data_IF_012025577033
#
_entry.id   IF_012025577033
#
_cell.length_a   1.000
_cell.length_b   1.000
_cell.length_c   1.000
_cell.angle_alpha   90.00
_cell.angle_beta   90.00
_cell.angle_gamma   90.00
#
_symmetry.space_group_name_H-M   'P 1'
#
loop_
_entity.id
_entity.type
_entity.pdbx_description
1 polymer ?
#
# COMPACT_ATOMS: atom_id res chain seq x y z
N UNK A 1 51.21 47.24 61.48
CA UNK A 1 49.44 47.18 61.08
C UNK A 1 49.48 46.25 59.98
N UNK A 2 49.31 45.09 60.06
CA UNK A 2 49.05 44.03 59.28
C UNK A 2 48.66 43.29 59.82
N UNK A 3 47.63 43.18 58.18
CA UNK A 3 46.54 42.52 57.65
C UNK A 3 46.72 41.51 57.33
N UNK A 4 45.60 40.33 57.83
CA UNK A 4 45.46 38.96 57.85
C UNK A 4 44.46 38.79 56.71
N UNK A 5 44.89 38.46 55.66
CA UNK A 5 43.91 38.03 54.68
C UNK A 5 43.41 36.73 54.28
N UNK A 6 42.45 36.09 55.21
CA UNK A 6 41.64 34.65 55.47
C UNK A 6 41.67 34.39 54.08
N UNK A 7 41.81 33.09 53.66
CA UNK A 7 41.54 32.67 52.48
C UNK A 7 40.56 31.51 52.28
N UNK A 8 39.57 31.69 52.29
CA UNK A 8 38.34 30.43 52.10
C UNK A 8 38.95 29.47 50.82
N UNK A 9 38.91 28.66 51.43
CA UNK A 9 38.91 27.29 50.72
C UNK A 9 37.07 26.70 50.20
N UNK A 10 36.43 27.15 49.06
CA UNK A 10 35.19 26.80 49.19
C UNK A 10 35.39 25.63 48.14
N UNK A 11 35.31 24.47 49.01
CA UNK A 11 35.38 22.94 48.29
C UNK A 11 34.28 22.53 47.60
N UNK A 12 34.03 23.07 46.00
CA UNK A 12 32.84 22.28 45.06
C UNK A 12 32.92 21.30 45.08
N UNK A 13 32.09 20.32 45.78
CA UNK A 13 31.78 18.81 46.07
C UNK A 13 30.98 18.82 44.31
N UNK A 14 31.69 18.51 43.49
CA UNK A 14 31.10 18.05 42.27
C UNK A 14 30.12 16.48 42.18
N UNK A 15 28.62 16.68 42.42
CA UNK A 15 28.16 15.01 42.64
C UNK A 15 27.57 15.11 41.07
N UNK A 16 28.10 14.55 40.57
CA UNK A 16 27.71 13.78 39.48
C UNK A 16 26.28 13.40 39.60
N UNK A 17 25.23 14.16 38.91
CA UNK A 17 24.04 14.52 38.76
C UNK A 17 24.27 13.54 37.61
N UNK A 18 23.76 11.96 37.75
CA UNK A 18 23.40 11.20 36.91
C UNK A 18 21.79 11.39 36.62
N UNK A 19 21.51 12.11 35.43
CA UNK A 19 20.18 12.37 35.08
C UNK A 19 20.04 10.62 34.90
N UNK A 20 19.43 10.35 35.82
CA UNK A 20 17.93 8.74 35.46
C UNK A 20 16.90 9.56 34.52
N UNK A 21 17.51 9.25 33.32
CA UNK A 21 16.37 9.37 33.04
C UNK A 21 14.96 8.43 33.68
N UNK A 22 14.35 9.60 33.78
CA UNK A 22 12.81 8.81 34.33
C UNK A 22 12.20 7.93 33.13
N UNK A 23 12.32 6.48 32.80
CA UNK A 23 11.14 5.91 32.56
C UNK A 23 9.98 6.81 32.58
N UNK A 24 9.31 7.48 31.50
CA UNK A 24 7.87 7.44 31.59
C UNK A 24 7.11 6.15 31.81
N UNK A 25 6.47 6.19 33.15
CA UNK A 25 5.14 4.80 33.21
C UNK A 25 4.74 4.95 31.62
N UNK A 26 4.19 3.45 31.24
CA UNK A 26 3.95 2.84 30.31
C UNK A 26 2.04 3.84 30.27
N UNK A 27 1.40 4.17 29.08
CA UNK A 27 0.13 4.52 29.25
C UNK A 27 -0.62 3.29 29.35
N UNK A 28 -2.27 3.19 29.74
CA UNK A 28 -2.90 2.06 30.16
C UNK A 28 -4.05 2.59 28.13
N UNK A 29 -3.94 3.35 27.83
CA UNK A 29 -4.70 3.52 26.70
C UNK A 29 -3.79 3.59 25.09
N UNK A 30 -4.61 2.84 24.37
CA UNK A 30 -3.58 2.73 23.14
C UNK A 30 -4.74 3.54 21.95
N UNK A 31 -4.31 4.70 21.47
CA UNK A 31 -5.11 4.90 20.23
C UNK A 31 -4.67 4.93 18.92
N UNK A 32 -5.15 3.97 18.09
CA UNK A 32 -5.07 3.55 16.86
C UNK A 32 -5.52 4.27 15.55
N UNK A 33 -5.10 4.52 14.51
CA UNK A 33 -6.27 5.62 13.55
C UNK A 33 -5.32 5.04 12.34
N UNK A 34 -6.70 4.45 11.35
CA UNK A 34 -6.25 3.66 10.50
C UNK A 34 -7.86 4.30 9.27
N UNK A 35 -8.02 3.85 8.22
CA UNK A 35 -9.05 4.75 6.74
C UNK A 35 -9.85 3.64 6.90
N UNK A 36 -9.78 2.13 7.57
CA UNK A 36 -10.42 0.66 7.23
C UNK A 36 -10.39 0.05 8.10
N UNK A 37 -10.52 -0.94 8.39
CA UNK A 37 -10.69 -2.34 9.21
C UNK A 37 -9.52 -3.12 9.24
N UNK A 38 -8.67 -3.11 8.05
CA UNK A 38 -7.88 -4.46 8.04
C UNK A 38 -6.76 -4.69 8.93
N UNK A 39 -6.55 -3.09 9.35
CA UNK A 39 -5.28 -3.45 10.15
C UNK A 39 -5.83 -3.94 12.14
N UNK A 40 -7.03 -3.34 12.15
CA UNK A 40 -7.83 -3.99 13.42
C UNK A 40 -7.86 -5.53 12.70
N UNK A 41 -8.27 -5.87 12.03
CA UNK A 41 -8.59 -7.79 12.43
C UNK A 41 -7.71 -7.82 11.98
N UNK A 42 -6.25 -7.48 11.30
CA UNK A 42 -5.10 -8.43 11.90
C UNK A 42 -4.57 -8.24 12.98
N UNK A 43 -4.57 -7.12 13.46
CA UNK A 43 -3.87 -7.02 15.02
C UNK A 43 -4.74 -7.86 15.74
N UNK A 44 -6.22 -7.60 16.22
CA UNK A 44 -7.37 -8.38 17.12
C UNK A 44 -7.31 -10.06 16.56
N UNK A 45 -6.78 -10.39 15.14
CA UNK A 45 -6.18 -12.03 15.45
C UNK A 45 -5.38 -12.65 15.12
N UNK A 46 -4.11 -11.92 14.99
CA UNK A 46 -2.59 -12.07 15.01
C UNK A 46 -1.76 -11.86 16.62
N UNK A 47 -2.16 -10.47 17.12
CA UNK A 47 -1.47 -9.98 18.05
C UNK A 47 -1.55 -10.71 18.93
N UNK A 48 -0.44 -11.25 19.88
CA UNK A 48 -0.86 -12.53 21.02
C UNK A 48 -1.34 -11.78 22.25
N UNK A 49 -1.14 -10.76 22.65
CA UNK A 49 -1.13 -10.00 23.64
C UNK A 49 -2.94 -9.66 23.84
N UNK A 50 -3.95 -9.91 22.53
CA UNK A 50 -5.41 -9.65 22.76
C UNK A 50 -6.11 -10.36 23.20
N UNK A 51 -6.73 -10.19 24.41
CA UNK A 51 -7.13 -10.82 25.80
C UNK A 51 -8.64 -10.39 25.41
N UNK A 52 -9.31 -9.48 24.67
CA UNK A 52 -11.02 -9.78 24.36
C UNK A 52 -10.94 -8.26 23.90
N UNK A 53 -11.93 -8.79 22.51
CA UNK A 53 -12.80 -7.23 21.63
C UNK A 53 -13.58 -7.12 22.05
N UNK A 54 -14.10 -5.85 22.05
CA UNK A 54 -15.44 -5.44 22.10
C UNK A 54 -16.85 -5.99 21.48
N UNK A 55 -17.99 -6.30 21.88
CA UNK A 55 -18.83 -6.91 21.02
C UNK A 55 -18.95 -5.57 19.17
N UNK A 56 -19.39 -4.25 19.82
CA UNK A 56 -18.56 -3.28 18.70
C UNK A 56 -17.78 -2.91 17.82
N UNK A 57 -16.59 -3.67 18.16
CA UNK A 57 -15.06 -3.41 17.87
C UNK A 57 -14.61 -2.14 17.96
N UNK A 58 -14.99 -1.53 19.03
CA UNK A 58 -14.51 -0.17 19.46
C UNK A 58 -13.60 -0.04 19.85
N UNK A 59 -13.03 -1.39 21.03
CA UNK A 59 -11.82 -1.49 21.87
C UNK A 59 -11.48 -2.84 21.47
N UNK A 60 -10.21 -3.05 21.99
CA UNK A 60 -9.45 -4.17 22.50
C UNK A 60 -8.62 -3.81 23.32
N UNK A 61 -8.90 -5.19 24.28
CA UNK A 61 -8.36 -5.09 25.97
C UNK A 61 -6.72 -6.29 25.61
N UNK A 62 -5.69 -5.98 26.01
CA UNK A 62 -4.61 -6.42 26.52
C UNK A 62 -4.70 -7.19 27.45
N UNK A 63 -3.59 -8.34 27.61
CA UNK A 63 -3.54 -9.32 28.51
C UNK A 63 -2.86 -8.17 29.68
N UNK A 64 -1.82 -7.26 29.67
CA UNK A 64 -1.63 -6.46 31.01
C UNK A 64 -2.34 -5.38 31.19
N UNK A 65 -3.90 -5.26 30.74
CA UNK A 65 -5.22 -4.09 30.78
C UNK A 65 -4.87 -3.43 29.75
N UNK A 66 -4.17 -3.20 28.96
CA UNK A 66 -4.20 -1.71 28.37
C UNK A 66 -5.49 -2.18 27.70
N UNK A 67 -6.18 -0.63 26.93
CA UNK A 67 -7.42 -0.59 26.24
C UNK A 67 -6.69 0.29 24.69
N UNK A 68 -7.00 -1.04 23.90
CA UNK A 68 -6.89 0.00 22.33
C UNK A 68 -7.78 0.60 21.93
N UNK A 69 -7.71 2.00 21.95
CA UNK A 69 -9.23 2.39 21.03
C UNK A 69 -8.54 2.18 19.12
N UNK A 70 -9.91 2.04 18.91
CA UNK A 70 -9.85 1.87 17.44
C UNK A 70 -10.41 3.25 16.61
N UNK A 71 -9.96 4.69 15.88
CA UNK A 71 -9.96 5.41 15.28
C UNK A 71 -10.16 5.20 13.85
N UNK A 72 -11.50 4.68 13.12
CA UNK A 72 -11.73 4.26 11.46
C UNK A 72 -12.33 5.55 11.00
N UNK A 73 -11.38 6.41 10.03
CA UNK A 73 -12.23 6.83 9.20
C UNK A 73 -11.77 6.88 7.72
N UNK A 74 -12.59 6.52 6.97
CA UNK A 74 -12.96 6.56 4.91
C UNK A 74 -12.15 7.43 5.24
N UNK A 75 -10.99 6.75 3.80
CA UNK A 75 -10.08 8.16 3.28
C UNK A 75 -10.64 8.49 2.04
N UNK A 76 -12.35 8.26 1.48
CA UNK A 76 -12.87 8.79 1.01
C UNK A 76 -12.21 10.23 0.89
N UNK A 77 -12.42 10.65 -0.31
CA UNK A 77 -11.79 12.24 -0.83
C UNK A 77 -10.89 12.91 0.40
N UNK A 78 -9.81 11.74 0.79
CA UNK A 78 -8.60 12.36 1.74
C UNK A 78 -9.71 12.23 3.07
N UNK A 79 -10.90 12.01 3.50
CA UNK A 79 -10.98 12.84 4.99
C UNK A 79 -10.45 11.70 5.66
N UNK A 80 -9.24 10.88 5.72
CA UNK A 80 -8.70 10.24 6.64
C UNK A 80 -7.44 10.74 7.02
N UNK A 81 -7.02 11.20 6.15
CA UNK A 81 -5.56 11.91 5.97
C UNK A 81 -6.23 13.27 6.08
N UNK A 82 -6.60 14.32 5.99
CA UNK A 82 -7.37 15.15 6.28
C UNK A 82 -7.73 15.69 8.18
N UNK A 83 -8.31 14.43 8.39
CA UNK A 83 -8.60 14.43 10.29
C UNK A 83 -7.13 14.02 10.47
N UNK A 84 -6.50 13.05 10.37
CA UNK A 84 -5.01 12.79 10.94
C UNK A 84 -4.34 13.79 11.12
N UNK A 85 -4.03 14.57 10.13
CA UNK A 85 -3.29 15.94 9.91
C UNK A 85 -4.02 16.83 11.11
N UNK A 86 -5.03 17.18 10.84
CA UNK A 86 -5.88 18.09 12.13
C UNK A 86 -5.17 17.28 13.91
N UNK A 87 -5.53 16.02 14.14
CA UNK A 87 -5.13 15.45 15.06
C UNK A 87 -3.79 15.10 15.49
N UNK A 88 -2.78 14.97 14.37
CA UNK A 88 -1.70 15.37 14.81
C UNK A 88 -1.25 16.59 14.88
N UNK A 89 -1.45 17.99 14.43
CA UNK A 89 -1.16 18.77 14.90
C UNK A 89 -1.62 19.36 16.46
N UNK A 90 -2.44 18.94 16.90
CA UNK A 90 -3.69 19.16 18.14
C UNK A 90 -2.65 18.09 19.11
N UNK A 91 -1.85 16.98 18.27
CA UNK A 91 -0.88 16.14 19.67
C UNK A 91 -0.36 16.53 20.64
N UNK A 92 0.89 17.65 20.53
CA UNK A 92 1.40 18.15 21.98
C UNK A 92 0.33 18.60 23.01
N UNK A 93 -0.87 18.88 23.02
CA UNK A 93 -2.08 19.58 23.56
C UNK A 93 -3.26 18.77 24.59
N UNK A 94 -3.08 17.63 23.18
CA UNK A 94 -4.09 16.39 24.12
C UNK A 94 -3.19 15.83 25.14
N UNK A 95 -4.47 15.20 25.44
CA UNK A 95 -4.46 14.55 27.27
C UNK A 95 -3.67 13.29 27.08
N UNK A 96 -3.00 12.97 27.67
CA UNK A 96 -1.95 11.61 27.35
C UNK A 96 -3.23 10.31 26.92
N UNK A 97 -4.29 10.30 27.09
CA UNK A 97 -5.02 8.90 27.05
C UNK A 97 -5.31 9.30 25.49
N UNK A 98 -6.10 10.38 25.15
CA UNK A 98 -6.66 11.21 23.56
C UNK A 98 -5.61 11.40 22.62
N UNK A 99 -3.97 11.13 23.43
CA UNK A 99 -2.59 11.64 22.09
C UNK A 99 -3.31 10.37 20.82
N UNK A 100 -2.89 10.47 19.73
CA UNK A 100 -2.36 9.47 18.61
C UNK A 100 -1.18 8.42 18.93
N UNK A 101 -1.09 7.62 19.30
CA UNK A 101 -0.27 6.49 19.27
C UNK A 101 0.24 5.79 17.99
N UNK A 102 -0.42 5.26 17.71
CA UNK A 102 -0.05 4.44 16.57
C UNK A 102 -1.21 5.02 15.40
N UNK A 103 -0.67 5.93 13.84
CA UNK A 103 -1.25 5.98 12.74
C UNK A 103 -0.84 4.97 11.43
N UNK A 104 -1.78 4.82 10.68
CA UNK A 104 -1.11 4.02 9.58
C UNK A 104 -1.37 4.98 8.51
N UNK A 105 0.08 4.47 7.72
CA UNK A 105 0.05 5.32 6.46
C UNK A 105 0.06 4.32 5.38
N UNK A 106 -0.48 4.75 3.60
CA UNK A 106 -0.25 3.54 2.71
C UNK A 106 0.46 4.66 1.77
N UNK A 107 0.91 3.50 0.78
CA UNK A 107 2.57 3.91 0.10
C UNK A 107 2.12 4.98 -0.78
N UNK A 108 1.10 5.54 -1.40
CA UNK A 108 1.24 6.89 -2.34
C UNK A 108 0.94 7.75 -1.81
N UNK A 109 0.83 7.94 -0.21
CA UNK A 109 1.46 9.23 0.67
C UNK A 109 2.58 9.10 1.75
N UNK A 110 2.90 7.93 1.57
CA UNK A 110 3.55 7.61 3.26
C UNK A 110 4.92 8.55 3.12
N UNK A 111 5.30 9.47 2.37
CA UNK A 111 6.51 10.57 2.43
C UNK A 111 6.21 11.73 2.72
N UNK A 112 4.48 11.75 3.41
CA UNK A 112 3.63 12.71 3.25
C UNK A 112 4.37 13.13 5.60
N UNK A 113 4.34 11.83 5.79
CA UNK A 113 4.28 11.62 7.05
C UNK A 113 5.74 11.15 7.60
N UNK A 114 6.60 10.12 6.84
CA UNK A 114 7.96 9.83 7.07
C UNK A 114 8.63 11.03 7.24
N UNK A 115 8.30 11.94 6.33
CA UNK A 115 8.98 13.42 6.79
C UNK A 115 8.82 14.57 7.48
N UNK A 116 7.54 14.31 8.01
CA UNK A 116 6.74 14.69 9.29
C UNK A 116 7.66 14.70 10.59
N UNK A 117 7.46 15.64 11.14
CA UNK A 117 7.91 15.97 12.72
C UNK A 117 7.09 14.53 13.61
N UNK A 118 6.28 14.43 13.47
CA UNK A 118 4.88 13.83 14.00
C UNK A 118 4.94 12.31 14.06
N UNK A 119 6.15 11.88 13.21
CA UNK A 119 6.09 9.93 13.21
C UNK A 119 7.59 9.83 14.09
N UNK A 120 7.74 9.21 14.63
CA UNK A 120 9.12 8.92 15.95
C UNK A 120 9.61 7.84 14.45
N UNK A 121 11.21 8.16 14.96
CA UNK A 121 12.12 6.87 14.23
C UNK A 121 11.91 5.52 14.84
N UNK A 122 11.86 4.33 14.33
CA UNK A 122 11.76 3.08 14.67
C UNK A 122 12.67 2.46 15.07
N UNK A 123 13.57 3.06 15.09
CA UNK A 123 15.02 2.27 15.38
C UNK A 123 15.54 3.46 17.07
N UNK A 124 15.75 4.54 16.74
CA UNK A 124 16.04 5.12 17.58
C UNK A 124 15.23 5.27 19.09
N UNK A 125 13.84 5.40 18.38
CA UNK A 125 12.88 5.96 19.33
C UNK A 125 11.78 4.90 20.14
N UNK A 126 11.65 4.08 18.71
CA UNK A 126 10.63 2.81 19.78
C UNK A 126 11.40 1.48 19.81
N UNK A 127 13.31 1.40 18.93
CA UNK A 127 13.81 0.90 19.97
C UNK A 127 14.03 -0.31 18.87
N UNK A 128 13.80 -0.77 18.18
CA UNK A 128 13.39 -1.95 16.83
C UNK A 128 14.95 -2.28 16.75
N UNK A 129 15.57 -3.26 16.42
CA UNK A 129 16.97 -3.71 16.24
C UNK A 129 17.07 -3.59 14.84
N UNK A 130 18.56 -4.05 13.65
CA UNK A 130 18.78 -4.70 12.76
C UNK A 130 18.48 -5.83 12.80
N UNK A 131 18.61 -6.26 13.74
CA UNK A 131 17.75 -8.33 13.58
C UNK A 131 16.37 -8.16 13.46
N UNK A 132 15.61 -7.54 14.33
CA UNK A 132 13.85 -7.07 13.84
C UNK A 132 14.04 -7.02 12.53
N UNK A 133 14.25 -6.08 12.29
CA UNK A 133 13.78 -5.79 10.53
C UNK A 133 14.89 -6.25 9.66
N UNK A 134 15.79 -7.15 9.81
CA UNK A 134 16.58 -7.77 8.63
C UNK A 134 16.00 -9.22 8.02
N UNK A 135 14.52 -9.40 8.36
CA UNK A 135 13.61 -10.39 7.97
C UNK A 135 12.81 -9.77 6.49
N UNK A 136 12.84 -8.43 6.49
CA UNK A 136 11.62 -7.63 5.40
C UNK A 136 12.10 -7.33 4.32
N UNK A 137 11.34 -6.83 3.18
CA UNK A 137 12.31 -6.48 1.92
C UNK A 137 12.45 -4.77 2.23
N UNK A 138 13.33 -4.61 1.52
CA UNK A 138 14.48 -3.39 1.32
C UNK A 138 13.48 -2.41 0.70
N UNK A 139 12.40 -2.51 -0.28
CA UNK A 139 12.22 -1.56 -0.72
C UNK A 139 10.65 -1.42 0.53
N UNK A 140 10.35 -2.03 0.80
CA UNK A 140 9.36 -1.41 2.32
C UNK A 140 10.14 -0.84 3.50
N UNK A 141 11.56 -0.60 3.23
CA UNK A 141 12.13 0.20 4.39
C UNK A 141 12.21 1.46 3.95
N UNK A 142 12.49 1.38 2.48
CA UNK A 142 13.08 2.52 1.36
C UNK A 142 11.97 3.67 1.44
N UNK A 143 10.39 3.18 1.47
CA UNK A 143 9.51 3.75 1.59
C UNK A 143 8.95 4.81 3.07
N UNK A 144 10.06 3.71 3.43
CA UNK A 144 9.37 4.33 4.74
C UNK A 144 10.69 4.86 5.53
N UNK A 145 12.02 5.37 4.68
CA UNK A 145 12.93 5.92 5.33
C UNK A 145 12.73 7.60 4.83
N UNK A 146 12.83 8.57 5.91
CA UNK A 146 12.75 9.76 5.79
C UNK A 146 14.14 10.42 4.97
N UNK A 147 14.20 11.80 4.95
CA UNK A 147 15.22 12.62 3.98
C UNK A 147 16.82 12.62 4.21
N UNK A 148 16.15 12.36 5.62
CA UNK A 148 17.47 12.62 6.80
C UNK A 148 17.99 10.88 7.26
N UNK A 149 17.18 9.65 6.61
CA UNK A 149 17.96 8.49 6.69
C UNK A 149 17.37 7.69 7.56
N UNK A 150 16.02 8.43 8.63
CA UNK A 150 15.75 7.59 9.44
C UNK A 150 14.50 6.71 9.03
N UNK A 151 14.29 5.29 9.40
CA UNK A 151 13.16 4.89 9.33
C UNK A 151 12.06 5.15 10.11
N UNK A 152 10.92 5.52 9.96
CA UNK A 152 9.83 6.14 10.26
C UNK A 152 8.82 5.48 10.21
N UNK A 153 8.52 4.18 9.78
CA UNK A 153 7.08 3.22 9.92
C UNK A 153 7.95 1.25 9.66
N UNK A 154 7.25 0.62 9.64
CA UNK A 154 6.80 -0.64 9.69
C UNK A 154 5.80 -1.36 8.88
N UNK A 155 5.71 -2.18 7.83
CA UNK A 155 4.76 -2.92 7.83
C UNK A 155 4.92 -4.33 7.61
N UNK A 156 3.34 -5.15 7.99
CA UNK A 156 3.21 -6.47 7.45
C UNK A 156 3.71 -6.76 5.84
N UNK A 157 2.71 -5.87 5.55
CA UNK A 157 2.44 -6.25 3.90
C UNK A 157 3.63 -6.21 2.68
N UNK A 158 4.29 -6.71 1.44
CA UNK A 158 4.87 -6.25 1.15
C UNK A 158 3.58 -6.88 -0.58
N UNK A 159 3.81 -5.71 -0.98
CA UNK A 159 2.75 -5.95 -2.22
C UNK A 159 3.25 -5.71 -3.67
N UNK A 160 4.23 -7.11 -4.24
CA UNK A 160 3.99 -7.04 -5.44
C UNK A 160 2.98 -7.17 -6.14
N UNK A 161 2.77 -6.97 -7.46
CA UNK A 161 1.58 -7.36 -8.23
C UNK A 161 1.48 -8.58 -9.24
N UNK A 162 0.44 -8.62 -9.40
CA UNK A 162 0.32 -9.83 -10.57
C UNK A 162 -0.99 -9.61 -11.23
N UNK A 163 -0.86 -10.46 -12.64
CA UNK A 163 -2.09 -10.26 -13.45
C UNK A 163 -2.86 -11.35 -12.82
N UNK A 164 -3.74 -10.99 -12.71
CA UNK A 164 -5.32 -11.80 -12.11
C UNK A 164 -5.96 -12.24 -13.63
N UNK A 165 -5.90 -13.36 -14.09
CA UNK A 165 -6.82 -13.58 -14.92
C UNK A 165 -7.89 -14.41 -15.03
N UNK A 166 -8.88 -14.59 -16.11
CA UNK A 166 -9.90 -15.94 -16.02
C UNK A 166 -9.80 -16.63 -16.56
N UNK A 167 -9.47 -17.71 -16.48
CA UNK A 167 -9.36 -19.09 -16.92
C UNK A 167 -9.63 -19.81 -18.22
N UNK A 168 -11.57 -19.80 -17.80
CA UNK A 168 -12.43 -19.67 -19.38
C UNK A 168 -12.45 -19.11 -20.61
N UNK A 169 -11.94 -17.72 -19.58
CA UNK A 169 -12.20 -16.84 -21.00
C UNK A 169 -10.34 -17.71 -21.59
N UNK A 170 -9.28 -17.27 -20.63
CA UNK A 170 -7.66 -17.67 -21.15
C UNK A 170 -8.15 -18.68 -22.32
N UNK A 171 -8.88 -19.62 -21.61
CA UNK A 171 -8.87 -21.50 -22.16
C UNK A 171 -9.68 -21.06 -23.90
N UNK A 172 -10.74 -19.76 -23.93
CA UNK A 172 -11.33 -19.55 -25.27
C UNK A 172 -10.74 -18.56 -26.13
N UNK A 173 -9.70 -18.12 -25.99
CA UNK A 173 -9.15 -17.05 -26.35
C UNK A 173 -7.53 -17.57 -26.95
N UNK A 174 -6.87 -18.18 -26.04
CA UNK A 174 -5.69 -18.84 -26.59
C UNK A 174 -5.76 -20.26 -26.77
N UNK A 175 -6.43 -20.90 -26.01
CA UNK A 175 -6.85 -22.23 -26.46
C UNK A 175 -6.29 -23.09 -25.36
N UNK A 176 -5.49 -22.46 -24.23
CA UNK A 176 -4.93 -22.70 -22.85
C UNK A 176 -5.69 -21.84 -21.99
N UNK A 177 -5.44 -22.53 -20.51
CA UNK A 177 -5.93 -21.92 -19.05
C UNK A 177 -4.27 -22.22 -18.37
N UNK A 178 -3.19 -22.46 -18.92
CA UNK A 178 -2.17 -23.09 -18.12
C UNK A 178 -1.15 -21.97 -17.83
N UNK A 179 -1.18 -21.27 -16.68
CA UNK A 179 -0.18 -19.93 -15.89
C UNK A 179 1.10 -19.82 -16.83
N UNK A 180 1.69 -20.66 -16.91
CA UNK A 180 3.07 -20.69 -17.74
C UNK A 180 2.75 -20.46 -19.38
N UNK A 181 1.67 -20.74 -19.95
CA UNK A 181 1.48 -20.63 -21.51
C UNK A 181 0.52 -19.20 -21.68
N UNK A 182 -0.12 -19.03 -20.20
CA UNK A 182 -0.79 -17.66 -20.51
C UNK A 182 0.89 -16.86 -20.09
N UNK A 183 1.72 -16.50 -19.23
CA UNK A 183 2.65 -15.42 -18.86
C UNK A 183 3.70 -15.06 -20.54
N UNK A 184 3.74 -16.45 -21.06
CA UNK A 184 4.58 -16.76 -22.06
C UNK A 184 3.57 -15.68 -23.36
N UNK A 185 2.46 -15.56 -23.37
CA UNK A 185 1.47 -14.77 -24.70
C UNK A 185 1.34 -13.09 -23.74
N UNK A 186 2.04 -13.28 -22.44
CA UNK A 186 1.26 -11.67 -21.53
C UNK A 186 3.14 -11.48 -21.24
N UNK A 187 4.40 -12.09 -21.79
CA UNK A 187 5.11 -11.74 -21.10
C UNK A 187 5.92 -10.18 -21.68
N UNK A 188 5.08 -9.17 -22.37
CA UNK A 188 5.60 -8.18 -22.78
C UNK A 188 4.45 -7.20 -23.28
N UNK A 189 4.18 -5.69 -23.32
CA UNK A 189 2.95 -5.24 -24.14
C UNK A 189 2.88 -5.25 -25.13
N UNK A 190 3.49 -5.80 -26.46
CA UNK A 190 3.37 -5.80 -27.84
C UNK A 190 2.33 -7.62 -27.66
N UNK A 191 2.66 -8.59 -26.84
CA UNK A 191 2.07 -10.12 -26.70
C UNK A 191 0.94 -9.86 -25.97
N UNK A 192 0.87 -8.73 -24.85
CA UNK A 192 -0.69 -8.33 -24.57
C UNK A 192 -1.25 -7.74 -25.07
N UNK A 193 -1.18 -6.41 -26.20
CA UNK A 193 -1.74 -6.32 -27.03
C UNK A 193 -2.52 -6.84 -28.19
N UNK A 194 -1.77 -8.07 -28.41
CA UNK A 194 -2.10 -8.94 -29.13
C UNK A 194 -3.16 -10.02 -28.65
N UNK A 195 -2.75 -10.06 -27.46
CA UNK A 195 -3.84 -11.28 -26.76
C UNK A 195 -5.18 -10.23 -26.56
N UNK A 196 -5.47 -8.96 -26.65
CA UNK A 196 -6.42 -8.00 -26.51
C UNK A 196 -7.34 -7.72 -27.78
N UNK A 197 -6.69 -8.03 -29.03
CA UNK A 197 -7.03 -7.80 -30.28
C UNK A 197 -7.60 -9.44 -30.42
N UNK A 198 -7.22 -10.47 -29.83
CA UNK A 198 -7.98 -11.83 -29.94
C UNK A 198 -9.23 -11.79 -29.19
N UNK A 199 -9.02 -11.27 -27.75
CA UNK A 199 -9.69 -11.29 -26.45
C UNK A 199 -10.95 -10.64 -27.43
N UNK A 200 -11.05 -8.62 -27.82
CA UNK A 200 -11.99 -8.47 -28.26
C UNK A 200 -12.70 -8.95 -29.91
N UNK A 201 -11.85 -9.94 -30.18
CA UNK A 201 -12.68 -10.86 -31.33
C UNK A 201 -13.79 -11.54 -31.25
N UNK A 202 -13.12 -12.30 -29.66
CA UNK A 202 -14.38 -12.82 -29.36
C UNK A 202 -15.41 -12.44 -28.48
N UNK A 203 -15.39 -11.16 -28.21
CA UNK A 203 -16.56 -10.07 -27.51
C UNK A 203 -15.98 -10.24 -26.24
N UNK A 204 -14.84 -10.39 -25.73
CA UNK A 204 -14.56 -9.96 -24.40
C UNK A 204 -13.30 -8.84 -24.42
N UNK A 205 -13.56 -7.94 -23.19
CA UNK A 205 -12.34 -7.35 -22.86
C UNK A 205 -11.14 -7.59 -22.39
N UNK A 206 -9.89 -6.80 -23.04
CA UNK A 206 -8.59 -7.48 -21.68
C UNK A 206 -8.62 -7.22 -20.39
N UNK A 207 -9.35 -5.81 -20.66
CA UNK A 207 -8.94 -4.91 -19.09
C UNK A 207 -10.74 -4.40 -18.76
N UNK A 208 -10.83 -4.40 -17.62
CA UNK A 208 -12.23 -3.47 -16.94
C UNK A 208 -12.34 -1.89 -17.52
N UNK A 209 -10.95 -1.25 -17.11
CA UNK A 209 -11.15 -0.08 -17.11
C UNK A 209 -9.85 1.02 -17.41
N UNK A 210 -9.69 2.31 -17.36
CA UNK A 210 -8.74 3.13 -17.84
C UNK A 210 -7.59 3.04 -17.09
N UNK A 211 -7.44 2.63 -15.74
CA UNK A 211 -6.52 3.32 -14.60
C UNK A 211 -6.21 1.57 -14.42
N UNK A 212 -6.79 0.40 -14.53
CA UNK A 212 -6.51 -1.20 -14.70
C UNK A 212 -4.64 -0.88 -14.56
N UNK A 213 -3.98 -0.82 -15.96
CA UNK A 213 -2.72 -1.05 -16.10
C UNK A 213 -1.80 0.05 -15.54
N UNK A 214 -2.68 1.30 -15.16
CA UNK A 214 -1.44 2.17 -14.50
C UNK A 214 -0.26 2.25 -13.91
N UNK A 215 -0.50 1.64 -13.24
CA UNK A 215 0.69 1.35 -11.84
C UNK A 215 1.46 0.56 -12.58
N UNK A 216 1.45 0.03 -13.66
CA UNK A 216 2.58 -0.84 -13.85
C UNK A 216 3.29 0.19 -14.92
N UNK A 217 2.65 1.27 -15.28
CA UNK A 217 3.64 1.82 -15.76
C UNK A 217 4.04 2.94 -15.09
N UNK A 218 3.32 3.45 -13.87
CA UNK A 218 3.73 4.56 -12.82
C UNK A 218 4.75 3.96 -11.64
N UNK A 219 4.88 3.18 -11.94
CA UNK A 219 5.91 2.72 -10.36
C UNK A 219 7.39 2.20 -11.28
N UNK A 220 7.29 2.22 -12.62
CA UNK A 220 8.63 1.99 -13.47
C UNK A 220 9.09 3.09 -14.33
N UNK A 221 8.63 4.60 -13.91
CA UNK A 221 9.36 5.94 -14.06
C UNK A 221 10.73 5.93 -13.75
N UNK A 222 11.70 6.68 -14.58
CA UNK A 222 12.88 7.45 -14.65
C UNK A 222 13.17 7.97 -13.76
N UNK A 223 12.48 8.85 -13.36
CA UNK A 223 12.59 10.07 -12.20
C UNK A 223 10.96 10.24 -11.12
N UNK A 224 11.34 11.00 -10.24
CA UNK A 224 10.15 11.27 -9.13
C UNK A 224 9.11 12.68 -9.72
N UNK A 225 8.13 12.23 -9.08
CA UNK A 225 7.44 13.54 -9.73
C UNK A 225 7.66 14.67 -9.99
N UNK A 226 8.45 15.18 -9.21
CA UNK A 226 8.93 16.84 -8.50
C UNK A 226 10.25 16.15 -8.29
N UNK A 227 10.87 17.62 -9.75
CA UNK A 227 12.42 17.44 -9.39
C UNK A 227 12.81 18.36 -8.01
N UNK A 228 13.82 17.76 -8.29
CA UNK A 228 15.37 18.01 -7.35
C UNK A 228 14.98 19.67 -6.29
N UNK A 229 14.61 20.30 -7.25
CA UNK A 229 14.06 22.01 -7.14
C UNK A 229 12.72 21.86 -6.63
N UNK A 230 12.27 21.53 -5.90
CA UNK A 230 11.01 21.32 -5.61
C UNK A 230 9.78 22.04 -6.28
N UNK A 231 9.91 22.21 -7.35
CA UNK A 231 9.17 23.76 -8.12
C UNK A 231 8.55 23.22 -9.53
N UNK A 232 9.18 22.16 -9.83
CA UNK A 232 8.80 21.51 -11.48
C UNK A 232 8.42 20.25 -11.21
N UNK A 233 7.63 20.11 -11.49
CA UNK A 233 6.63 18.33 -12.08
C UNK A 233 7.43 17.80 -13.31
N UNK A 234 7.88 16.96 -13.25
CA UNK A 234 8.46 15.84 -13.91
C UNK A 234 7.46 14.85 -14.73
N UNK A 235 6.44 14.87 -15.78
CA UNK A 235 5.81 13.50 -16.34
C UNK A 235 6.93 12.94 -16.81
N UNK A 236 7.02 11.90 -16.54
CA UNK A 236 8.26 10.78 -17.11
C UNK A 236 7.32 10.24 -18.50
N UNK A 237 8.40 9.47 -19.12
CA UNK A 237 7.60 8.84 -20.72
C UNK A 237 6.65 8.06 -20.62
N UNK A 238 7.14 6.92 -19.54
CA UNK A 238 6.54 5.82 -18.99
C UNK A 238 5.43 5.84 -18.76
N UNK A 239 4.58 7.47 -18.10
CA UNK A 239 3.51 7.86 -18.01
C UNK A 239 2.91 7.85 -19.25
N UNK A 240 3.15 8.79 -20.01
CA UNK A 240 2.87 8.43 -21.28
C UNK A 240 2.58 7.58 -22.50
N UNK A 241 3.18 6.41 -22.06
CA UNK A 241 2.84 5.29 -22.50
C UNK A 241 1.68 4.91 -22.15
N UNK A 242 1.61 4.61 -20.82
CA UNK A 242 0.57 4.51 -20.44
C UNK A 242 -1.03 5.30 -21.24
N UNK A 243 -0.90 6.51 -21.42
CA UNK A 243 -1.59 7.26 -22.10
C UNK A 243 -2.42 6.80 -23.12
N UNK A 244 -1.03 6.80 -24.13
CA UNK A 244 -0.91 5.48 -25.43
C UNK A 244 -1.84 4.34 -25.23
N UNK A 245 -1.35 3.78 -24.47
CA UNK A 245 -1.89 2.02 -24.06
C UNK A 245 -3.49 2.41 -23.87
N UNK A 246 -3.63 3.46 -23.46
CA UNK A 246 -5.16 3.79 -22.28
C UNK A 246 -6.10 4.16 -23.67
N UNK A 247 -5.61 5.15 -24.65
CA UNK A 247 -6.02 5.47 -25.59
C UNK A 247 -6.18 4.61 -26.86
N UNK A 248 -5.50 3.83 -27.27
CA UNK A 248 -5.33 2.63 -27.94
C UNK A 248 -6.91 1.10 -27.38
N UNK A 249 -6.44 1.06 -26.19
CA UNK A 249 -7.90 0.15 -25.73
C UNK A 249 -9.17 0.73 -25.93
N UNK A 250 -9.34 2.00 -25.41
CA UNK A 250 -10.53 2.58 -25.58
C UNK A 250 -10.88 2.85 -26.68
N UNK A 251 -10.11 3.19 -28.02
CA UNK A 251 -10.42 2.87 -29.18
C UNK A 251 -11.31 2.18 -30.03
N UNK A 252 -9.97 1.10 -29.41
CA UNK A 252 -10.13 -0.49 -30.31
C UNK A 252 -11.10 -1.42 -29.45
N UNK A 253 -11.77 -0.52 -28.60
CA UNK A 253 -12.75 -1.43 -27.25
C UNK A 253 -12.15 -2.95 -26.74
N UNK A 254 -11.06 -2.89 -26.40
CA UNK A 254 -10.22 -3.81 -25.65
C UNK A 254 -10.27 -3.11 -24.18
N UNK A 255 -10.84 -2.92 -23.56
CA UNK A 255 -11.36 -1.91 -21.90
C UNK A 255 -13.27 -1.57 -22.44
N UNK A 256 -13.78 -1.87 -20.94
CA UNK A 256 -15.20 -2.26 -21.27
C UNK A 256 -15.10 -0.23 -20.37
N UNK A 257 -14.08 0.22 -19.92
CA UNK A 257 -13.95 2.01 -19.79
C UNK A 257 -15.11 2.21 -18.24
N UNK A 258 -14.57 1.11 -17.38
CA UNK A 258 -14.79 1.37 -15.91
C UNK A 258 -13.92 2.28 -15.38
N UNK A 259 -13.75 2.48 -14.36
CA UNK A 259 -12.57 3.01 -13.39
C UNK A 259 -12.80 2.06 -11.96
N UNK A 260 -11.31 2.23 -11.29
CA UNK A 260 -11.36 1.35 -10.01
C UNK A 260 -12.00 1.56 -9.05
N UNK A 261 -12.95 0.53 -8.52
CA UNK A 261 -13.86 0.65 -7.65
C UNK A 261 -15.05 1.08 -7.78
N UNK A 262 -16.04 1.33 -9.23
CA UNK A 262 -16.81 1.64 -9.55
C UNK A 262 -17.77 0.02 -9.52
N UNK A 263 -19.08 0.59 -9.91
CA UNK A 263 -19.78 -1.20 -9.60
C UNK A 263 -19.86 -1.83 -10.87
N UNK A 264 -18.95 -1.62 -12.23
CA UNK A 264 -18.84 -2.10 -13.40
C UNK A 264 -17.61 -2.75 -13.09
N UNK A 265 -16.37 -2.04 -12.90
CA UNK A 265 -15.19 -3.08 -12.73
C UNK A 265 -15.58 -3.72 -11.37
N UNK A 266 -16.41 -3.54 -10.13
CA UNK A 266 -16.59 -5.00 -9.32
C UNK A 266 -17.42 -5.67 -9.70
N UNK A 267 -18.28 -5.64 -11.09
CA UNK A 267 -19.10 -6.89 -11.82
C UNK A 267 -18.12 -7.16 -12.45
N UNK A 268 -17.34 -6.50 -13.75
CA UNK A 268 -16.53 -7.42 -14.52
C UNK A 268 -15.91 -8.88 -13.89
N UNK A 269 -15.60 -8.62 -12.56
CA UNK A 269 -14.85 -9.29 -11.68
C UNK A 269 -15.55 -11.23 -11.47
N UNK A 270 -16.78 -10.56 -11.42
CA UNK A 270 -18.04 -11.57 -11.42
C UNK A 270 -18.35 -12.59 -12.61
N UNK A 271 -19.10 -13.65 -12.31
CA UNK A 271 -19.69 -14.94 -12.82
C UNK A 271 -19.88 -14.66 -14.30
N UNK A 272 -20.78 -13.08 -14.49
CA UNK A 272 -21.23 -13.00 -16.13
C UNK A 272 -20.03 -11.71 -16.82
N UNK A 273 -18.78 -11.86 -16.23
CA UNK A 273 -17.93 -10.30 -16.46
C UNK A 273 -17.08 -10.89 -17.97
N UNK A 274 -17.04 -10.37 -18.90
CA UNK A 274 -16.09 -10.93 -20.21
C UNK A 274 -15.14 -10.18 -20.04
N UNK A 275 -14.48 -9.74 -19.28
CA UNK A 275 -12.65 -9.09 -18.40
C UNK A 275 -11.97 -10.20 -18.69
N UNK A 276 -10.79 -10.21 -19.64
CA UNK A 276 -10.03 -11.50 -19.39
C UNK A 276 -8.94 -11.52 -18.28
N UNK A 277 -8.66 -10.31 -17.89
CA UNK A 277 -7.91 -10.23 -16.54
C UNK A 277 -7.99 -8.81 -15.79
N UNK A 278 -7.08 -8.58 -14.83
CA UNK A 278 -7.10 -7.50 -13.56
C UNK A 278 -5.69 -7.51 -13.09
N UNK A 279 -5.04 -5.95 -13.01
CA UNK A 279 -4.09 -6.01 -12.40
C UNK A 279 -3.70 -5.79 -10.62
N UNK A 280 -3.63 -6.62 -10.27
CA UNK A 280 -3.52 -6.81 -8.55
C UNK A 280 -2.40 -6.58 -7.70
N UNK A 281 -2.43 -6.92 -6.20
CA UNK A 281 -1.70 -6.66 -5.70
C UNK A 281 -2.25 -7.88 -4.73
N UNK A 282 -1.18 -8.13 -3.91
CA UNK A 282 -1.16 -9.21 -2.80
C UNK A 282 -2.48 -9.00 -2.17
N UNK A 283 -2.91 -8.16 -1.45
CA UNK A 283 -3.98 -7.75 -0.77
C UNK A 283 -5.36 -8.20 -1.64
N UNK A 284 -5.79 -7.55 -2.54
CA UNK A 284 -6.55 -7.33 -3.26
C UNK A 284 -6.79 -8.87 -4.13
N UNK A 285 -6.45 -9.82 -3.96
CA UNK A 285 -6.84 -10.99 -4.27
C UNK A 285 -7.85 -11.65 -3.54
N UNK A 286 -7.64 -11.76 -2.42
CA UNK A 286 -8.60 -12.79 -0.84
C UNK A 286 -9.76 -11.12 -0.80
N UNK A 287 -9.37 -9.60 -0.39
CA UNK A 287 -10.12 -8.89 -0.26
C UNK A 287 -10.90 -8.73 -1.05
N UNK A 288 -10.86 -8.39 -2.68
CA UNK A 288 -11.53 -7.60 -3.41
C UNK A 288 -11.58 -8.65 -4.85
N UNK A 289 -11.04 -9.66 -4.99
CA UNK A 289 -11.46 -10.50 -6.20
C UNK A 289 -11.78 -11.36 -6.12
N UNK A 290 -11.78 -12.29 -4.66
CA UNK A 290 -12.43 -13.20 -4.22
C UNK A 290 -14.10 -12.86 -4.16
N UNK A 291 -14.31 -11.69 -3.29
CA UNK A 291 -15.63 -11.48 -2.94
C UNK A 291 -16.15 -11.08 -4.37
N UNK A 292 -15.91 -10.52 -5.29
CA UNK A 292 -16.83 -9.96 -6.55
C UNK A 292 -16.78 -10.92 -7.53
N UNK A 293 -15.90 -12.30 -7.34
CA UNK A 293 -15.85 -13.34 -8.63
C UNK A 293 -17.71 -13.91 -7.90
N UNK A 294 -17.89 -14.20 -6.90
CA UNK A 294 -18.91 -15.05 -6.32
C UNK A 294 -20.26 -14.54 -6.50
N UNK A 295 -20.92 -15.50 -7.12
CA UNK A 295 -22.42 -15.35 -7.70
C UNK A 295 -23.00 -14.86 -6.17
N UNK A 296 -23.14 -15.45 -4.96
CA UNK A 296 -23.82 -15.38 -3.98
C UNK A 296 -22.56 -14.94 -3.24
N UNK A 297 -22.80 -13.87 -2.45
CA UNK A 297 -21.89 -13.61 -1.40
C UNK A 297 -21.93 -14.37 0.14
N UNK A 298 -20.63 -13.86 0.36
CA UNK A 298 -20.59 -14.81 2.05
C UNK A 298 -21.60 -14.13 3.20
N UNK A 299 -22.03 -12.68 2.71
CA UNK A 299 -22.91 -11.64 3.88
C UNK A 299 -24.28 -12.71 3.45
N UNK A 300 -24.82 -12.56 2.36
CA UNK A 300 -25.98 -13.45 1.77
C UNK A 300 -26.36 -15.14 1.83
N UNK A 301 -24.94 -15.44 2.26
CA UNK A 301 -25.29 -17.17 2.75
C UNK A 301 -24.64 -18.32 1.72
N UNK A 302 -23.68 -17.22 0.81
CA UNK A 302 -22.69 -17.78 0.07
C UNK A 302 -21.77 -18.63 0.72
N UNK A 303 -20.93 -19.61 -0.06
CA UNK A 303 -19.49 -19.85 0.18
C UNK A 303 -18.52 -19.87 -0.46
N UNK A 304 -17.30 -19.91 -0.08
CA UNK A 304 -16.00 -19.44 -0.85
C UNK A 304 -15.64 -21.02 -1.48
N UNK A 305 -16.40 -21.90 -2.65
CA UNK A 305 -16.22 -22.70 -2.80
C UNK A 305 -16.20 -22.86 -4.49
N UNK A 306 -15.76 -23.74 -4.95
CA UNK A 306 -16.20 -23.91 -6.41
C UNK A 306 -17.69 -24.51 -6.63
N UNK A 307 -18.31 -23.92 -7.41
CA UNK A 307 -19.78 -23.69 -8.01
C UNK A 307 -20.39 -22.32 -7.86
N UNK A 308 -19.66 -21.10 -7.26
CA UNK A 308 -20.51 -20.31 -6.58
C UNK A 308 -19.72 -19.24 -7.36
N UNK A 309 -20.21 -18.89 -8.65
CA UNK A 309 -19.52 -17.98 -9.42
C UNK A 309 -18.62 -18.52 -9.83
N UNK A 310 -17.46 -17.70 -10.35
CA UNK A 310 -16.16 -17.80 -10.62
C UNK A 310 -14.86 -18.01 -9.92
N UNK A 311 -15.55 -18.51 -8.51
CA UNK A 311 -14.32 -19.48 -7.54
C UNK A 311 -13.45 -20.20 -8.14
N UNK A 312 -12.29 -20.26 -8.52
CA UNK A 312 -11.67 -21.70 -9.10
C UNK A 312 -11.23 -21.02 -10.13
N UNK A 313 -12.42 -19.96 -11.01
CA UNK A 313 -11.94 -19.99 -12.38
C UNK A 313 -10.88 -18.57 -12.94
N UNK A 314 -10.11 -18.34 -11.45
CA UNK A 314 -9.02 -17.16 -11.77
C UNK A 314 -7.77 -18.18 -11.78
N UNK A 315 -6.88 -17.28 -11.78
CA UNK A 315 -5.47 -17.75 -11.83
C UNK A 315 -4.38 -16.77 -11.99
N UNK A 316 -3.39 -16.74 -11.74
CA UNK A 316 -2.14 -15.36 -11.73
C UNK A 316 -1.09 -15.68 -12.58
N UNK A 317 -0.66 -14.56 -13.19
CA UNK A 317 0.67 -14.25 -14.22
C UNK A 317 1.41 -13.11 -14.05
N UNK A 318 3.09 -13.16 -13.93
CA UNK A 318 3.68 -11.44 -13.68
C UNK A 318 3.13 -10.31 -14.77
N UNK A 319 2.43 -11.00 -15.71
CA UNK A 319 1.87 -10.12 -16.90
C UNK A 319 3.36 -9.80 -17.65
N UNK A 320 2.85 -8.56 -18.48
CA UNK A 320 4.18 -7.55 -19.08
C UNK A 320 5.22 -6.78 -18.39
N UNK A 321 4.90 -6.41 -17.08
CA UNK A 321 5.49 -5.83 -16.02
C UNK A 321 5.80 -6.34 -15.09
N UNK A 322 6.69 -5.99 -14.12
CA UNK A 322 6.31 -5.91 -12.58
C UNK A 322 6.02 -4.23 -12.01
N UNK A 323 5.29 -4.79 -11.25
CA UNK A 323 4.85 -3.32 -10.19
C UNK A 323 4.50 -3.90 -8.82
N UNK A 324 4.43 -2.77 -8.28
CA UNK A 324 3.87 -2.87 -6.62
C UNK A 324 2.59 -2.20 -6.57
N UNK A 325 0.85 -2.08 -5.41
CA UNK A 325 0.33 -1.58 -5.59
C UNK A 325 -0.43 -1.54 -3.90
N UNK A 326 -0.31 -0.13 -2.93
CA UNK A 326 -0.84 -0.02 -2.16
C UNK A 326 0.38 -0.14 -1.37
N UNK A 327 0.35 -0.98 0.22
CA UNK A 327 0.39 -1.37 1.68
C UNK A 327 0.12 -0.47 2.61
N UNK A 328 -0.16 -0.89 3.53
CA UNK A 328 0.10 0.00 4.94
C UNK A 328 1.31 -0.06 5.67
N UNK A 329 1.66 0.88 6.10
CA UNK A 329 2.71 1.53 7.32
C UNK A 329 2.23 1.60 8.50
N UNK A 330 2.58 1.56 10.09
CA UNK A 330 2.62 1.45 10.80
C UNK A 330 3.58 2.49 11.53
N UNK A 331 3.28 3.43 11.74
CA UNK A 331 3.66 4.82 12.28
C UNK A 331 3.56 4.81 13.83
N UNK A 332 4.40 5.26 14.66
CA UNK A 332 4.35 5.72 15.89
C UNK A 332 4.41 7.04 15.96
N UNK A 333 3.22 7.69 16.90
CA UNK A 333 3.25 9.40 16.39
C UNK A 333 4.02 9.76 17.70
N UNK A 334 4.51 10.93 17.27
CA UNK A 334 5.44 12.03 18.61
C UNK A 334 4.60 12.33 19.52
N UNK A 335 4.88 12.42 20.98
CA UNK A 335 4.67 12.51 22.29
C UNK A 335 3.73 11.21 22.75
N UNK A 336 3.50 9.82 21.61
CA UNK A 336 2.87 8.80 22.91
C UNK A 336 3.19 8.53 23.78
N UNK A 337 2.74 8.34 24.92
CA UNK A 337 3.49 7.28 26.08
C UNK A 337 3.19 5.58 26.48
N UNK A 338 3.46 5.14 25.37
CA UNK A 338 3.30 3.90 24.74
C UNK A 338 4.23 3.40 24.02
N UNK A 339 5.36 3.91 24.13
CA UNK A 339 6.28 3.27 23.54
C UNK A 339 6.70 1.49 23.33
N UNK A 340 6.59 1.03 24.32
CA UNK A 340 7.18 -0.22 24.84
C UNK A 340 5.73 -1.38 24.11
N UNK A 341 4.84 -0.44 24.32
CA UNK A 341 3.57 -1.48 23.69
C UNK A 341 3.58 -1.60 21.66
N UNK A 342 4.33 -0.17 22.18
CA UNK A 342 3.95 -0.36 20.47
C UNK A 342 5.31 -0.63 19.59
N UNK A 343 6.37 -0.95 20.32
CA UNK A 343 7.85 -1.51 19.68
C UNK A 343 7.64 -2.92 19.66
N UNK A 344 6.38 -3.36 21.08
CA UNK A 344 6.01 -5.25 20.24
C UNK A 344 4.96 -5.56 19.71
N UNK A 345 4.51 -4.72 19.30
CA UNK A 345 3.01 -4.27 18.15
C UNK A 345 3.81 -4.73 17.10
N UNK A 346 4.75 -3.59 16.60
CA UNK A 346 5.68 -3.12 15.62
C UNK A 346 6.40 -4.86 15.41
N UNK A 347 6.98 -5.12 16.49
CA UNK A 347 7.83 -6.35 16.46
C UNK A 347 6.98 -7.60 15.99
N UNK A 348 6.00 -8.34 16.40
CA UNK A 348 5.31 -9.19 16.27
C UNK A 348 4.56 -9.11 15.11
N UNK A 349 3.72 -8.20 14.64
CA UNK A 349 3.20 -7.86 13.47
C UNK A 349 3.84 -7.61 12.02
N UNK A 350 5.15 -7.16 12.16
CA UNK A 350 5.78 -7.16 11.17
C UNK A 350 7.28 -7.98 10.85
N UNK A 351 7.52 -8.14 11.89
CA UNK A 351 8.88 -8.96 11.90
C UNK A 351 8.51 -10.73 12.44
N UNK A 352 7.67 -10.97 13.11
CA UNK A 352 7.96 -12.54 13.68
C UNK A 352 7.01 -13.45 12.49
N UNK A 353 8.53 -14.43 12.10
CA UNK A 353 8.09 -14.98 10.96
C UNK A 353 6.71 -16.25 10.93
N UNK A 354 6.57 -16.64 12.73
CA UNK A 354 5.61 -17.30 12.53
C UNK A 354 3.98 -17.08 12.30
N UNK A 355 4.23 -15.42 12.77
CA UNK A 355 2.68 -14.65 12.67
C UNK A 355 2.93 -14.23 11.32
N UNK A 356 3.56 -14.08 10.55
CA UNK A 356 3.55 -13.60 9.05
C UNK A 356 3.27 -14.67 8.16
N UNK A 357 3.99 -15.60 8.22
CA UNK A 357 3.27 -17.29 8.00
C UNK A 357 1.62 -17.46 8.18
N UNK A 358 1.37 -17.15 9.40
CA UNK A 358 -0.03 -17.21 9.56
C UNK A 358 -1.17 -16.38 9.63
N UNK A 359 -0.79 -15.17 8.73
CA UNK A 359 -1.35 -14.16 8.48
C UNK A 359 -1.73 -14.51 6.74
N UNK A 360 -0.43 -14.96 5.97
CA UNK A 360 -0.64 -15.42 4.86
C UNK A 360 -0.99 -16.48 4.59
N UNK A 361 -1.23 -17.58 5.29
CA UNK A 361 -2.53 -18.41 5.43
C UNK A 361 -3.89 -18.68 5.34
N UNK A 362 -4.16 -17.67 6.42
CA UNK A 362 -5.49 -17.55 6.66
C UNK A 362 -5.88 -16.46 5.47
N UNK A 363 -5.63 -15.38 4.82
CA UNK A 363 -5.64 -14.03 4.77
C UNK A 363 -5.12 -14.42 2.66
N UNK A 364 -4.34 -15.12 2.80
CA UNK A 364 -3.74 -14.99 1.17
C UNK A 364 -2.83 -14.18 0.95
N UNK A 365 -2.92 -13.10 1.65
CA UNK A 365 -1.77 -12.15 1.62
C UNK A 365 -0.34 -12.22 1.62
N UNK A 366 0.49 -11.79 1.20
CA UNK A 366 1.83 -11.71 0.89
C UNK A 366 2.47 -10.79 2.05
N UNK A 367 2.81 -11.41 3.31
CA UNK A 367 3.34 -10.62 4.27
C UNK A 367 5.27 -10.05 3.64
N UNK A 368 5.12 -9.13 4.92
CA UNK A 368 6.73 -8.49 4.30
C UNK A 368 8.10 -9.59 5.18
N UNK A 369 8.17 -10.43 5.02
CA UNK A 369 8.74 -11.40 5.82
C UNK A 369 9.57 -12.74 4.58
N UNK A 370 10.69 -12.50 4.43
CA UNK A 370 10.98 -13.22 3.58
C UNK A 370 11.52 -14.22 3.72
N UNK A 371 11.60 -15.14 5.38
CA UNK A 371 11.91 -16.23 5.75
C UNK A 371 10.50 -16.96 5.42
N UNK A 372 9.74 -16.30 5.86
CA UNK A 372 7.84 -16.90 6.27
C UNK A 372 7.53 -16.73 4.38
N UNK A 373 7.42 -16.06 3.51
CA UNK A 373 7.43 -16.55 2.71
C UNK A 373 7.76 -17.43 1.60
N UNK A 374 9.34 -17.49 1.47
CA UNK A 374 9.97 -18.45 0.94
C UNK A 374 9.98 -19.68 1.51
N UNK A 375 9.36 -19.88 2.42
CA UNK A 375 8.66 -21.54 3.12
C UNK A 375 7.34 -21.37 2.85
N UNK A 376 6.39 -20.64 2.19
CA UNK A 376 5.42 -20.94 1.51
C UNK A 376 5.09 -20.92 0.12
N UNK A 377 6.22 -20.34 -0.22
CA UNK A 377 6.37 -20.46 -1.59
C UNK A 377 6.66 -22.03 -2.37
N UNK A 378 7.06 -23.00 -1.16
CA UNK A 378 7.78 -23.93 -1.49
C UNK A 378 6.07 -25.07 -2.05
N UNK A 379 5.41 -24.83 -0.86
CA UNK A 379 4.00 -25.68 -0.82
C UNK A 379 2.53 -24.93 -0.72
N UNK A 380 2.45 -23.59 -0.76
CA UNK A 380 1.11 -22.84 -0.67
C UNK A 380 0.26 -23.52 -2.04
N UNK A 381 -1.26 -23.66 -1.58
CA UNK A 381 -1.85 -23.73 -2.55
C UNK A 381 -2.85 -22.95 -2.90
N UNK A 382 -3.78 -22.24 -3.38
CA UNK A 382 -5.04 -21.01 -3.37
C UNK A 382 -5.90 -22.06 -3.98
N UNK A 383 -7.53 -22.46 -2.96
CA UNK A 383 -8.40 -23.08 -3.81
C UNK A 383 -9.22 -22.41 -4.75
N UNK A 384 -8.90 -20.87 -4.42
CA UNK A 384 -9.82 -19.90 -5.01
C UNK A 384 -8.93 -20.06 -6.55
N UNK A 385 -7.60 -19.84 -6.91
CA UNK A 385 -6.62 -19.77 -7.64
C UNK A 385 -6.55 -20.70 -8.79
N UNK A 386 -7.94 -21.63 -8.53
CA UNK A 386 -7.51 -23.43 -9.17
C UNK A 386 -6.23 -24.34 -8.57
N UNK A 387 -6.03 -23.92 -7.13
CA UNK A 387 -5.11 -24.86 -6.77
C UNK A 387 -3.26 -23.84 -6.84
N UNK A 388 -3.55 -22.81 -7.68
CA UNK A 388 -2.26 -22.32 -7.60
C UNK A 388 -0.79 -21.77 -6.70
N UNK A 389 -0.40 -21.88 -6.92
CA UNK A 389 0.76 -21.32 -5.87
C UNK A 389 1.31 -19.76 -6.19
N UNK A 390 -0.04 -18.74 -6.09
CA UNK A 390 0.53 -17.34 -6.16
C UNK A 390 1.76 -16.70 -5.49
N UNK A 391 1.76 -16.92 -4.29
CA UNK A 391 2.87 -16.97 -2.86
C UNK A 391 4.77 -17.46 -3.83
N UNK A 392 4.62 -18.20 -4.36
CA UNK A 392 6.09 -18.33 -5.24
C UNK A 392 6.30 -17.38 -6.27
N UNK A 393 4.71 -16.86 -7.09
CA UNK A 393 5.33 -15.72 -8.54
C UNK A 393 5.03 -14.80 -7.43
N UNK A 394 4.62 -13.90 -6.18
CA UNK A 394 4.89 -12.71 -5.53
C UNK A 394 6.67 -12.86 -5.26
N UNK A 395 6.39 -14.23 -4.83
CA UNK A 395 8.49 -14.58 -3.95
C UNK A 395 9.24 -13.80 -5.43
N UNK A 396 8.94 -13.98 -7.16
CA UNK A 396 9.82 -13.48 -7.97
C UNK A 396 9.75 -11.94 -7.97
N UNK A 397 8.38 -11.61 -7.75
CA UNK A 397 7.92 -10.52 -8.42
C UNK A 397 8.82 -9.20 -7.16
N UNK A 398 8.85 -9.66 -5.84
CA UNK A 398 9.16 -9.15 -5.15
C UNK A 398 10.40 -8.12 -4.91
N UNK A 399 11.28 -8.89 -5.33
CA UNK A 399 12.58 -8.45 -5.17
C UNK A 399 12.75 -7.90 -6.54
N UNK A 400 11.93 -7.28 -7.72
CA UNK A 400 12.44 -6.58 -8.75
C UNK A 400 11.45 -4.98 -8.35
N UNK A 401 11.08 -4.90 -7.38
CA UNK A 401 10.52 -3.58 -7.14
C UNK A 401 11.10 -2.29 -6.87
N UNK A 402 11.34 -1.43 -7.26
CA UNK A 402 12.01 -0.10 -6.61
C UNK A 402 11.08 0.93 -6.60
N UNK A 403 11.08 1.31 -5.47
CA UNK A 403 10.50 2.41 -4.78
C UNK A 403 11.21 3.68 -4.79
N UNK A 404 13.01 4.09 -5.49
CA UNK A 404 13.33 4.98 -5.50
C UNK A 404 12.86 6.21 -6.16
N UNK A 405 12.19 5.98 -6.88
CA UNK A 405 11.32 7.51 -7.80
C UNK A 405 10.28 8.20 -7.13
N UNK A 406 9.73 7.59 -5.87
CA UNK A 406 8.75 8.34 -4.87
C UNK A 406 8.43 9.36 -4.47
N UNK A 407 7.34 10.26 -4.43
CA UNK A 407 7.92 11.08 -3.89
C UNK A 407 6.42 11.96 -2.74
N UNK A 408 6.45 12.99 -2.13
CA UNK A 408 5.91 13.16 -1.26
C UNK A 408 3.97 13.52 -2.29
N UNK A 409 3.88 13.87 -3.40
CA UNK A 409 3.06 14.14 -4.34
C UNK A 409 2.43 13.16 -5.24
N UNK A 410 2.99 11.72 -4.96
CA UNK A 410 2.61 10.89 -6.00
C UNK A 410 0.94 10.71 -5.95
N UNK A 411 0.43 10.47 -4.43
CA UNK A 411 -0.75 10.34 -4.72
C UNK A 411 -1.64 11.48 -5.49
N UNK A 412 -1.34 12.15 -5.44
CA UNK A 412 -2.19 13.96 -5.99
C UNK A 412 -1.94 14.03 -7.20
N UNK A 413 -0.36 14.09 -7.56
CA UNK A 413 -0.13 13.94 -8.81
C UNK A 413 -0.78 12.59 -10.19
N UNK A 414 -0.71 11.54 -9.62
CA UNK A 414 -1.01 10.20 -10.03
C UNK A 414 -2.89 10.43 -10.34
N UNK A 415 -3.42 10.82 -9.01
CA UNK A 415 -5.34 11.01 -9.00
C UNK A 415 -5.69 11.82 -10.22
N UNK A 416 -4.57 13.43 -10.19
CA UNK A 416 -5.18 14.24 -11.54
C UNK A 416 -4.67 14.01 -12.49
N UNK A 417 -3.50 13.25 -12.61
CA UNK A 417 -3.26 12.58 -14.22
C UNK A 417 -3.98 11.45 -14.76
N UNK A 418 -4.66 10.95 -14.08
CA UNK A 418 -5.65 9.61 -14.74
C UNK A 418 -7.02 10.63 -14.80
N UNK A 419 -7.54 11.73 -13.60
CA UNK A 419 -8.51 12.13 -13.74
C UNK A 419 -8.49 13.31 -15.35
N UNK A 420 -7.62 14.02 -15.46
CA UNK A 420 -7.52 14.37 -16.39
C UNK A 420 -7.57 14.38 -17.71
N UNK A 421 -6.71 13.12 -18.05
CA UNK A 421 -6.54 11.92 -19.45
C UNK A 421 -7.93 11.21 -20.03
N UNK A 422 -8.91 11.42 -18.58
CA UNK A 422 -10.56 10.70 -18.86
C UNK A 422 -10.89 11.24 -20.40
N UNK A 423 -11.55 12.47 -20.33
CA UNK A 423 -11.68 13.04 -21.63
C UNK A 423 -11.01 12.32 -23.04
N UNK A 424 -9.69 13.26 -22.57
CA UNK A 424 -8.66 12.52 -24.04
C UNK A 424 -9.40 10.59 -24.47
N UNK A 425 -9.24 9.73 -23.66
CA UNK A 425 -9.67 8.45 -23.88
C UNK A 425 -10.96 8.39 -24.47
N UNK A 426 -12.01 8.86 -23.98
CA UNK A 426 -13.23 8.95 -24.76
C UNK A 426 -13.46 9.65 -26.06
N UNK A 427 -12.42 10.26 -26.66
CA UNK A 427 -11.87 11.41 -27.90
C UNK A 427 -13.24 12.45 -27.71
N UNK A 428 -13.48 12.76 -26.02
CA UNK A 428 -13.92 14.44 -25.84
C UNK A 428 -13.42 15.84 -25.51
N UNK A 429 -11.85 14.95 -25.82
CA UNK A 429 -10.86 15.83 -25.99
C UNK A 429 -9.38 15.72 -26.31
N UNK A 430 -8.28 16.96 -26.72
CA UNK A 430 -7.31 16.35 -27.47
C UNK A 430 -6.32 16.19 -26.28
N UNK A 431 -5.42 15.80 -27.13
CA UNK A 431 -3.89 15.62 -25.46
C UNK A 431 -3.27 16.56 -25.20
N UNK A 432 -4.05 17.58 -25.87
CA UNK A 432 -3.33 19.02 -25.40
C UNK A 432 -4.14 19.74 -25.04
N UNK A 433 -5.47 19.40 -24.34
CA UNK A 433 -6.18 19.75 -23.61
C UNK A 433 -5.99 19.02 -22.03
N UNK A 434 -6.10 17.61 -22.44
CA UNK A 434 -5.76 16.92 -21.21
C UNK A 434 -4.32 17.27 -20.39
N UNK A 435 -3.74 17.47 -21.01
CA UNK A 435 -2.30 18.19 -20.49
C UNK A 435 -2.27 19.53 -19.93
N UNK A 436 -3.17 20.13 -20.24
CA UNK A 436 -3.25 21.33 -20.10
C UNK A 436 -4.79 21.49 -18.86
N UNK A 437 -5.31 20.38 -18.56
CA UNK A 437 -6.54 20.36 -17.75
C UNK A 437 -5.32 19.79 -16.53
N UNK A 438 -4.60 18.95 -16.23
CA UNK A 438 -3.75 18.51 -15.62
C UNK A 438 -2.78 19.80 -14.88
N UNK A 439 -1.91 20.39 -15.86
CA UNK A 439 -0.86 21.64 -15.27
C UNK A 439 -2.39 22.40 -14.29
N UNK A 440 -3.13 22.97 -15.23
CA UNK A 440 -4.40 23.21 -14.58
C UNK A 440 -4.76 23.41 -12.65
N UNK A 441 -5.56 21.92 -12.65
CA UNK A 441 -5.27 21.04 -11.60
C UNK A 441 -4.37 20.99 -10.25
N UNK A 442 -3.07 20.55 -11.11
CA UNK A 442 -1.95 20.40 -10.04
C UNK A 442 -1.44 21.71 -9.67
N UNK A 443 -1.57 23.24 -10.62
CA UNK A 443 -1.42 24.24 -10.01
C UNK A 443 -2.35 24.99 -8.81
N UNK A 444 -3.79 24.84 -8.86
CA UNK A 444 -4.47 24.77 -7.81
C UNK A 444 -4.27 23.66 -6.37
N UNK A 445 -4.03 22.87 -7.04
CA UNK A 445 -3.98 21.63 -5.69
C UNK A 445 -2.17 22.15 -4.82
N UNK A 446 -1.40 21.78 -5.23
CA UNK A 446 0.27 22.47 -5.05
C UNK A 446 0.57 24.30 -6.01
N UNK A 447 0.35 25.09 -5.34
CA UNK A 447 0.42 26.33 -5.63
C UNK A 447 2.22 26.71 -6.01
N UNK A 448 2.52 25.44 -5.47
CA UNK A 448 4.72 25.35 -5.39
C UNK A 448 4.93 25.09 -6.57
N UNK A 449 4.52 24.12 -7.10
CA UNK A 449 4.60 23.58 -8.59
C UNK A 449 4.10 24.68 -9.36
N UNK A 450 5.25 24.76 -9.91
CA UNK A 450 5.00 26.27 -11.00
C UNK A 450 5.53 25.64 -12.38
N UNK A 451 6.27 24.87 -12.54
CA UNK A 451 7.21 24.19 -14.37
C UNK A 451 6.24 22.74 -14.16
N UNK A 452 6.17 22.91 -15.45
CA UNK A 452 5.69 21.22 -15.81
C UNK A 452 6.49 21.36 -17.11
N UNK A 453 7.64 19.90 -17.03
CA UNK A 453 8.11 19.22 -18.00
C UNK A 453 7.40 17.66 -18.23
N UNK A 454 7.11 18.11 -19.74
CA UNK A 454 6.70 17.08 -20.73
C UNK A 454 8.22 15.97 -21.61
N UNK A 455 7.86 14.66 -21.55
CA UNK A 455 8.63 13.78 -22.54
C UNK A 455 8.72 14.74 -23.77
N UNK A 456 9.99 14.70 -24.43
CA UNK A 456 10.02 14.93 -26.12
C UNK A 456 8.90 13.95 -26.82
N UNK A 457 7.81 14.68 -27.36
CA UNK A 457 7.24 13.25 -28.63
C UNK A 457 8.63 12.67 -29.36
N UNK A 458 8.07 11.51 -29.19
CA UNK A 458 8.27 10.47 -30.16
C UNK A 458 8.25 10.49 -31.55
#
# INVERSE_FOLDING_TARGET
>A
MKKLVALLLCLMMVVPATLASAETAEGKVLNIWCWNDEFQSRFNAYYPEVKEIAEDKSTTTLNDGTIVKWTINPNEGNNYQNKLDEALRAQESAAADDKIDIFLIEADYALKYVDSPYTLDVKADIGLTDEDLGGQYKYTQENATSADGKLKAVTWQATPGLFAYRRSIAKDVLGTDDPDAVQEALADWDKFNAVAEQAAAKGYYMLSGYDDAYRTFSNNVSAPWVADDGETVVVDANLMKWVDQTKLYTDKGYNHKSSLWDATWAADQGPTGKVFGFFYSTWGINFTLLGNSLETSVANGGKEEVGNGAYGDYAVCQGPQAYYWGGTWICAAAGTDNVATIKDVMQKLTCDAAIAKKITEDTQDYTNNVAAMKELAQNYSSAFLGGQNHIALFAEAAPKIDMSNISAYDQGLNESFQGAFKNYFDGNATIDEAKAQFESIISEKYPELVNFQWPDAE
#
